data_IF_530886463732
#
_entry.id   IF_530886463732
#
_cell.length_a   1.000
_cell.length_b   1.000
_cell.length_c   1.000
_cell.angle_alpha   90.00
_cell.angle_beta   90.00
_cell.angle_gamma   90.00
#
_symmetry.space_group_name_H-M   'P 1'
#
loop_
_entity.id
_entity.type
_entity.pdbx_description
1 polymer ?
#
# COMPACT_ATOMS: atom_id res chain seq x y z
N UNK A 1 -12.09 -28.53 -12.22
CA UNK A 1 -12.70 -27.70 -11.30
C UNK A 1 -13.70 -27.02 -12.09
N UNK A 2 -14.70 -26.38 -11.68
CA UNK A 2 -15.28 -25.08 -12.12
C UNK A 2 -15.62 -24.24 -11.65
N UNK A 3 -15.30 -22.83 -11.64
CA UNK A 3 -15.42 -21.44 -11.09
C UNK A 3 -16.54 -20.78 -11.15
N UNK A 4 -17.48 -20.33 -10.39
CA UNK A 4 -18.53 -19.61 -10.66
C UNK A 4 -18.51 -18.17 -10.23
N UNK A 5 -18.35 -16.59 -11.38
CA UNK A 5 -18.24 -16.01 -10.73
C UNK A 5 -19.44 -14.67 -10.77
N UNK A 6 -20.40 -14.03 -9.86
CA UNK A 6 -21.23 -13.18 -10.18
C UNK A 6 -20.39 -11.65 -9.53
N UNK A 7 -20.19 -11.00 -10.69
CA UNK A 7 -19.23 -10.01 -10.87
C UNK A 7 -18.18 -10.09 -10.62
N UNK A 8 -17.38 -9.30 -9.02
CA UNK A 8 -16.65 -9.74 -8.71
C UNK A 8 -16.02 -10.99 -7.46
N UNK A 9 -16.99 -11.07 -7.58
CA UNK A 9 -17.28 -12.71 -6.23
C UNK A 9 -17.13 -13.93 -6.71
N UNK A 10 -16.35 -14.76 -6.34
CA UNK A 10 -16.40 -15.94 -6.28
C UNK A 10 -17.29 -16.56 -5.30
N UNK A 11 -18.46 -17.30 -6.66
CA UNK A 11 -19.80 -18.08 -5.98
C UNK A 11 -19.78 -19.50 -5.55
N UNK A 12 -18.94 -20.09 -6.45
CA UNK A 12 -19.10 -21.12 -5.96
C UNK A 12 -17.62 -21.92 -6.68
N UNK A 13 -16.54 -22.94 -6.07
CA UNK A 13 -15.77 -24.04 -6.73
C UNK A 13 -15.98 -25.48 -6.31
N UNK A 14 -16.53 -25.90 -7.30
CA UNK A 14 -16.81 -27.44 -7.37
C UNK A 14 -15.68 -28.27 -8.29
N UNK A 15 -15.64 -29.66 -8.59
CA UNK A 15 -15.35 -30.47 -8.87
C UNK A 15 -16.14 -30.70 -9.91
N UNK A 16 -16.18 -31.00 -11.54
CA UNK A 16 -16.76 -31.06 -12.43
C UNK A 16 -18.04 -32.30 -12.19
N UNK A 17 -17.68 -33.36 -11.58
CA UNK A 17 -18.83 -34.32 -11.18
C UNK A 17 -20.03 -33.70 -9.97
N UNK A 18 -19.82 -32.63 -9.73
CA UNK A 18 -20.79 -32.07 -8.73
C UNK A 18 -21.49 -30.75 -9.19
N UNK A 19 -21.11 -30.43 -10.63
CA UNK A 19 -21.87 -29.30 -11.38
C UNK A 19 -22.99 -29.85 -12.01
N UNK A 20 -24.06 -28.80 -11.49
CA UNK A 20 -25.54 -29.18 -12.13
C UNK A 20 -25.57 -28.26 -13.09
N UNK A 21 -25.72 -28.92 -14.29
CA UNK A 21 -26.22 -28.45 -15.45
C UNK A 21 -24.54 -28.67 -16.64
N UNK A 22 -24.76 -27.82 -17.76
CA UNK A 22 -23.73 -28.23 -18.78
C UNK A 22 -22.53 -27.54 -18.43
N UNK A 23 -21.81 -28.52 -17.92
CA UNK A 23 -20.38 -27.74 -17.95
C UNK A 23 -19.95 -26.85 -19.06
N UNK A 24 -19.05 -25.62 -18.83
CA UNK A 24 -18.56 -25.08 -19.71
C UNK A 24 -17.29 -25.40 -20.08
N UNK A 25 -16.87 -25.20 -21.88
CA UNK A 25 -15.60 -25.18 -22.53
C UNK A 25 -14.92 -25.58 -21.30
N UNK A 26 -13.53 -26.81 -21.31
CA UNK A 26 -12.52 -26.36 -20.81
C UNK A 26 -11.67 -25.81 -20.72
N UNK A 27 -10.69 -25.04 -20.29
CA UNK A 27 -9.53 -24.14 -20.40
C UNK A 27 -8.20 -25.01 -20.02
N UNK A 28 -7.41 -24.88 -20.37
CA UNK A 28 -6.11 -24.76 -19.55
C UNK A 28 -5.06 -23.59 -18.70
N UNK A 29 -6.43 -22.52 -18.39
CA UNK A 29 -5.81 -21.69 -17.72
C UNK A 29 -5.85 -22.62 -16.46
N UNK A 30 -4.57 -21.96 -15.53
CA UNK A 30 -4.49 -22.07 -13.96
C UNK A 30 -5.40 -21.25 -13.26
N UNK A 31 -6.15 -21.15 -12.52
CA UNK A 31 -7.06 -19.54 -11.73
C UNK A 31 -6.10 -20.00 -10.40
N UNK A 32 -5.58 -18.57 -9.94
CA UNK A 32 -4.43 -18.65 -8.93
C UNK A 32 -5.71 -16.90 -7.94
N UNK A 33 -5.07 -17.06 -6.73
CA UNK A 33 -5.33 -15.56 -6.10
C UNK A 33 -4.58 -14.26 -6.84
N UNK A 34 -4.93 -13.20 -6.36
CA UNK A 34 -4.25 -12.11 -7.01
C UNK A 34 -3.31 -12.14 -5.85
N UNK A 35 -1.75 -11.52 -6.45
CA UNK A 35 -1.20 -11.20 -6.09
C UNK A 35 -1.46 -10.31 -4.83
N UNK A 36 -0.62 -9.85 -3.57
CA UNK A 36 -1.00 -9.00 -2.62
C UNK A 36 0.64 -8.29 -2.48
N UNK A 37 1.08 -7.38 -2.44
CA UNK A 37 2.21 -6.63 -2.66
C UNK A 37 2.08 -5.47 -1.45
N UNK A 38 2.41 -5.47 0.08
CA UNK A 38 2.30 -4.70 1.20
C UNK A 38 2.90 -3.61 0.73
N UNK A 39 3.75 -3.70 0.12
CA UNK A 39 5.70 -3.12 0.27
C UNK A 39 6.30 -2.81 -0.92
N UNK A 40 5.52 -1.39 -1.93
CA UNK A 40 6.25 -1.30 -3.41
C UNK A 40 6.39 -0.11 -3.50
N UNK A 41 7.29 0.36 -3.95
CA UNK A 41 8.14 1.58 -4.06
C UNK A 41 7.92 2.28 -5.93
N UNK A 42 7.05 1.38 -6.46
CA UNK A 42 7.11 1.56 -8.03
C UNK A 42 7.43 0.53 -8.98
N UNK A 43 7.08 0.94 -10.44
CA UNK A 43 7.37 0.02 -10.83
C UNK A 43 7.13 0.81 -12.53
N UNK A 44 7.58 -0.10 -13.85
CA UNK A 44 6.93 0.24 -15.41
C UNK A 44 7.79 1.75 -15.54
N UNK A 45 9.03 2.30 -14.98
CA UNK A 45 9.92 3.42 -14.55
C UNK A 45 9.07 4.32 -14.18
N UNK A 46 8.00 4.47 -12.94
CA UNK A 46 7.62 5.00 -12.67
C UNK A 46 7.92 5.14 -10.64
N UNK A 47 7.83 5.87 -10.01
CA UNK A 47 8.06 5.44 -8.70
C UNK A 47 7.06 6.33 -7.39
N UNK A 48 6.55 5.69 -7.12
CA UNK A 48 5.35 6.56 -5.59
C UNK A 48 6.35 7.43 -4.86
N UNK A 49 7.60 7.52 -4.59
CA UNK A 49 8.19 8.46 -4.00
C UNK A 49 7.91 9.89 -4.78
N UNK A 50 8.23 9.57 -6.29
CA UNK A 50 8.73 10.92 -7.32
C UNK A 50 7.76 11.04 -7.98
N UNK A 51 6.18 10.30 -7.98
CA UNK A 51 5.78 10.98 -8.64
C UNK A 51 4.21 12.03 -8.27
N UNK A 52 4.26 13.18 -8.83
CA UNK A 52 4.21 14.71 -8.48
C UNK A 52 2.23 14.41 -8.92
N UNK A 53 1.59 13.42 -9.83
CA UNK A 53 0.29 12.88 -10.36
C UNK A 53 0.35 11.84 -10.35
N UNK A 54 -1.32 11.67 -9.95
CA UNK A 54 -1.93 10.32 -10.06
C UNK A 54 -1.57 9.70 -11.04
N UNK A 55 -1.64 9.89 -12.01
CA UNK A 55 -1.18 9.45 -13.38
C UNK A 55 0.15 8.93 -13.60
N UNK A 56 0.93 9.45 -13.03
CA UNK A 56 2.27 8.87 -12.91
C UNK A 56 2.76 7.64 -12.17
N UNK A 57 1.65 8.09 -10.94
CA UNK A 57 1.58 6.97 -9.58
C UNK A 57 1.31 5.78 -10.31
N UNK A 58 -0.28 5.75 -11.40
CA UNK A 58 -0.61 5.25 -11.86
C UNK A 58 -0.26 4.14 -13.00
N UNK A 59 1.33 4.74 -13.21
CA UNK A 59 2.22 3.68 -14.43
C UNK A 59 2.43 2.49 -13.77
N UNK A 60 3.13 3.06 -12.15
CA UNK A 60 3.28 1.71 -11.72
C UNK A 60 2.10 0.68 -11.05
N UNK A 61 0.96 0.96 -11.20
CA UNK A 61 0.15 0.19 -10.35
C UNK A 61 -0.51 -0.65 -11.22
N UNK A 62 -0.20 -0.06 -13.00
CA UNK A 62 -0.83 -0.53 -13.68
C UNK A 62 0.76 -1.97 -14.21
N UNK A 63 1.78 -1.41 -14.08
CA UNK A 63 2.94 -2.48 -14.46
C UNK A 63 2.72 -3.70 -13.21
N UNK A 64 2.60 -3.33 -12.28
CA UNK A 64 2.29 -4.88 -11.48
C UNK A 64 1.27 -5.69 -11.54
N UNK A 65 0.03 -4.71 -11.92
CA UNK A 65 -1.15 -5.42 -12.60
C UNK A 65 -0.99 -6.39 -13.64
N UNK A 66 -0.11 -5.75 -14.78
CA UNK A 66 0.28 -6.97 -15.63
C UNK A 66 0.94 -8.55 -14.83
N UNK A 67 1.30 -8.00 -14.61
CA UNK A 67 2.10 -9.18 -13.37
C UNK A 67 1.42 -9.92 -12.27
N UNK A 68 -0.21 -9.50 -12.05
CA UNK A 68 -0.64 -10.50 -11.21
C UNK A 68 -1.10 -9.96 -10.06
N UNK A 69 -0.34 -8.51 -9.12
CA UNK A 69 -0.57 -7.87 -8.72
C UNK A 69 -2.06 -7.15 -8.39
N UNK A 70 -3.03 -7.79 -7.36
CA UNK A 70 -4.05 -7.27 -7.61
C UNK A 70 -4.68 -6.40 -5.91
N UNK A 71 -3.73 -6.69 -5.38
CA UNK A 71 -4.03 -5.61 -3.95
C UNK A 71 -2.46 -4.94 -4.12
N UNK A 72 -2.29 -3.32 -4.24
CA UNK A 72 -0.98 -3.07 -4.14
C UNK A 72 -1.36 -1.96 -2.93
N UNK A 73 0.08 -1.79 -2.16
CA UNK A 73 0.38 -0.72 -1.12
C UNK A 73 0.81 -0.03 -1.96
N UNK A 74 1.31 1.42 -1.94
CA UNK A 74 2.15 2.00 -2.20
C UNK A 74 3.12 2.83 -0.95
N UNK A 75 4.17 2.66 -1.50
CA UNK A 75 5.40 3.14 -0.12
C UNK A 75 6.13 4.28 -0.51
N UNK A 76 6.03 5.01 0.14
CA UNK A 76 6.56 6.38 0.38
C UNK A 76 7.43 6.31 1.20
N UNK A 77 9.34 6.92 0.51
CA UNK A 77 10.21 7.20 1.32
C UNK A 77 10.48 8.23 2.37
N UNK A 78 11.68 7.94 3.12
CA UNK A 78 11.87 8.92 4.01
C UNK A 78 12.37 10.07 3.03
N UNK A 79 11.49 11.51 2.95
CA UNK A 79 11.76 12.51 2.57
C UNK A 79 11.03 13.83 3.29
N UNK A 80 11.26 15.10 3.45
CA UNK A 80 10.66 16.59 3.97
C UNK A 80 9.22 15.83 4.32
N UNK A 81 9.03 16.62 5.48
CA UNK A 81 7.53 16.43 5.71
C UNK A 81 6.63 17.12 4.36
N UNK A 82 7.01 17.91 3.74
CA UNK A 82 6.38 18.66 2.69
C UNK A 82 6.48 17.37 1.50
N UNK A 83 7.08 16.68 1.22
CA UNK A 83 6.90 16.07 0.22
C UNK A 83 6.29 14.95 0.57
N UNK A 84 6.31 14.31 1.92
CA UNK A 84 5.44 13.41 2.30
C UNK A 84 3.91 13.90 2.22
N UNK A 85 3.40 14.79 2.55
CA UNK A 85 1.91 15.29 2.57
C UNK A 85 1.47 15.20 1.16
N UNK A 86 2.79 15.95 0.26
CA UNK A 86 2.15 16.04 -1.16
C UNK A 86 1.98 14.46 -1.81
N UNK A 87 2.99 13.64 -1.60
CA UNK A 87 2.65 12.20 -2.01
C UNK A 87 1.29 11.17 -1.36
N UNK A 88 1.32 11.68 -0.08
CA UNK A 88 0.22 11.04 0.69
C UNK A 88 -1.53 11.44 -0.14
N UNK A 89 -1.33 12.58 -0.34
CA UNK A 89 -2.74 13.37 -1.13
C UNK A 89 -2.42 12.74 -2.56
N UNK A 90 -1.52 12.63 -3.29
CA UNK A 90 -1.52 11.79 -4.77
C UNK A 90 -1.81 10.71 -4.88
N UNK A 91 -1.19 9.66 -4.02
CA UNK A 91 -1.64 8.45 -3.56
C UNK A 91 -2.95 8.01 -3.03
N UNK A 92 -3.40 9.09 -2.21
CA UNK A 92 -4.47 8.97 -1.56
C UNK A 92 -5.87 9.00 -2.76
N UNK A 93 -5.66 9.45 -3.86
CA UNK A 93 -6.54 9.87 -5.03
C UNK A 93 -6.73 8.64 -5.95
N UNK A 94 -5.69 7.82 -6.23
CA UNK A 94 -5.48 6.51 -6.64
C UNK A 94 -6.37 5.47 -5.61
N UNK A 95 -6.18 5.70 -4.33
CA UNK A 95 -6.68 4.57 -3.44
C UNK A 95 -8.15 4.86 -3.33
N UNK A 96 -8.84 6.30 -3.36
CA UNK A 96 -9.85 6.77 -3.48
C UNK A 96 -10.73 5.94 -4.88
N UNK A 97 -10.02 5.83 -5.93
CA UNK A 97 -10.17 5.16 -7.73
C UNK A 97 -10.22 3.26 -7.38
N UNK A 98 -9.83 3.11 -6.13
CA UNK A 98 -9.16 1.53 -5.53
C UNK A 98 -8.48 1.02 -7.05
N UNK A 99 -7.31 1.86 -7.05
CA UNK A 99 -6.35 1.45 -7.59
C UNK A 99 -5.01 1.01 -6.58
N UNK A 100 -5.18 1.50 -5.65
CA UNK A 100 -4.38 1.05 -4.61
C UNK A 100 -5.10 0.67 -3.63
N UNK A 101 -4.75 -0.09 -2.49
CA UNK A 101 -5.03 -1.12 -1.48
C UNK A 101 -4.40 0.38 -0.77
N UNK A 102 -3.88 0.64 -0.78
CA UNK A 102 -3.61 2.11 0.41
C UNK A 102 -2.14 2.81 0.39
N UNK A 103 -1.60 3.45 1.55
CA UNK A 103 -0.63 4.17 1.77
C UNK A 103 0.35 3.22 2.91
N UNK A 104 1.79 3.41 2.41
CA UNK A 104 2.88 2.72 3.51
C UNK A 104 3.70 4.15 3.23
N UNK A 105 4.33 4.68 4.94
CA UNK A 105 5.45 5.39 4.89
C UNK A 105 6.52 4.78 5.69
N UNK A 106 7.98 4.79 4.55
CA UNK A 106 8.91 3.81 5.13
C UNK A 106 9.60 5.28 5.87
N UNK A 107 9.32 5.38 7.02
CA UNK A 107 10.22 6.15 7.65
C UNK A 107 8.99 7.60 7.93
N UNK A 108 9.40 8.90 8.33
CA UNK A 108 11.20 9.14 8.36
C UNK A 108 11.68 8.97 9.57
N UNK A 109 10.92 8.05 10.38
CA UNK A 109 11.22 7.87 11.72
C UNK A 109 12.01 6.43 11.71
N UNK A 110 13.01 6.56 10.66
CA UNK A 110 14.28 5.26 10.66
C UNK A 110 15.54 5.69 11.82
N UNK A 111 15.91 4.46 12.13
CA UNK A 111 17.16 5.16 12.55
C UNK A 111 18.81 5.15 11.55
N UNK A 112 19.09 6.19 12.31
CA UNK A 112 20.35 6.70 11.14
C UNK A 112 21.26 5.51 10.99
N UNK A 113 21.88 4.72 11.89
CA UNK A 113 22.64 3.92 12.04
C UNK A 113 22.17 2.65 11.02
N UNK A 114 20.77 2.30 10.84
CA UNK A 114 19.80 1.60 10.14
C UNK A 114 19.25 1.99 8.83
N UNK A 115 19.45 3.21 8.43
CA UNK A 115 18.22 3.49 7.57
C UNK A 115 18.73 2.75 6.20
N UNK A 116 19.35 1.84 5.65
CA UNK A 116 19.63 1.24 4.37
C UNK A 116 19.60 2.51 2.85
N UNK A 117 18.93 2.40 2.53
CA UNK A 117 18.50 3.39 1.32
C UNK A 117 17.65 4.31 1.66
N UNK A 118 17.81 4.79 2.73
CA UNK A 118 16.74 6.24 3.21
C UNK A 118 18.26 7.12 3.27
N UNK A 119 17.49 8.42 2.62
CA UNK A 119 18.71 9.32 2.98
C UNK A 119 18.32 9.96 4.28
N UNK A 120 19.56 10.36 5.25
CA UNK A 120 19.50 10.45 5.85
C UNK A 120 19.56 12.21 6.86
N UNK A 121 19.47 12.61 4.87
CA UNK A 121 19.10 13.96 5.64
C UNK A 121 17.80 14.39 6.24
N UNK A 122 17.05 13.20 5.87
CA UNK A 122 15.39 13.50 6.40
C UNK A 122 14.86 12.63 7.01
N UNK A 123 16.05 11.89 7.98
CA UNK A 123 15.65 11.32 9.01
C UNK A 123 15.60 12.20 9.76
N UNK A 124 14.48 11.94 11.01
CA UNK A 124 13.70 12.63 11.69
C UNK A 124 13.32 12.15 13.18
N UNK A 125 13.23 12.68 14.72
CA UNK A 125 13.02 11.82 15.74
C UNK A 125 11.48 11.77 15.46
N UNK A 126 10.66 10.62 16.44
CA UNK A 126 9.11 10.26 16.01
C UNK A 126 8.54 11.52 16.96
N UNK A 127 7.37 11.97 15.94
CA UNK A 127 6.77 13.28 15.82
C UNK A 127 4.99 12.89 15.25
N UNK A 128 4.25 12.56 16.19
CA UNK A 128 3.31 11.98 16.38
C UNK A 128 2.54 13.04 15.77
N UNK A 129 2.37 14.69 15.95
CA UNK A 129 1.57 16.05 15.25
C UNK A 129 1.81 15.31 13.38
N UNK A 130 3.08 15.13 13.19
CA UNK A 130 3.74 14.76 11.36
C UNK A 130 2.98 13.42 11.71
N UNK A 131 3.16 12.20 12.27
CA UNK A 131 2.00 11.58 11.87
C UNK A 131 0.47 11.74 11.85
N UNK A 132 0.03 12.18 12.56
CA UNK A 132 -1.05 12.48 12.36
C UNK A 132 -2.06 13.43 11.44
N UNK A 133 -1.07 14.43 10.68
CA UNK A 133 -1.25 15.18 9.56
C UNK A 133 -1.02 14.14 8.51
N UNK A 134 -0.21 13.19 8.06
CA UNK A 134 0.39 12.58 7.20
C UNK A 134 -0.85 11.79 7.10
N UNK A 135 -1.42 11.07 7.61
CA UNK A 135 -2.99 9.61 8.15
C UNK A 135 -4.03 10.72 7.78
N UNK A 136 -4.43 11.97 8.22
CA UNK A 136 -5.37 13.36 7.22
C UNK A 136 -5.02 13.09 6.13
N UNK A 137 -4.01 13.30 5.71
CA UNK A 137 -3.37 13.56 4.13
C UNK A 137 -3.69 12.43 2.86
N UNK A 138 -3.77 11.49 4.05
CA UNK A 138 -4.25 9.94 2.87
C UNK A 138 -5.29 9.78 3.02
N UNK A 139 -6.30 10.22 3.66
CA UNK A 139 -7.90 10.27 3.10
C UNK A 139 -8.69 9.16 4.07
N UNK A 140 -8.03 8.47 5.09
CA UNK A 140 -8.49 7.23 5.19
C UNK A 140 -7.74 6.13 4.70
N UNK A 141 -6.92 6.13 3.73
CA UNK A 141 -5.93 5.48 3.08
C UNK A 141 -4.83 4.73 3.61
N UNK A 142 -4.28 5.16 4.91
CA UNK A 142 -3.16 5.28 5.18
C UNK A 142 -2.85 3.88 6.42
N UNK A 143 -2.06 2.56 5.88
CA UNK A 143 -2.12 1.55 6.20
C UNK A 143 -1.37 1.03 7.51
N UNK A 144 0.25 1.18 7.02
CA UNK A 144 1.18 1.05 7.90
C UNK A 144 2.31 2.60 7.70
N UNK A 145 3.48 2.66 8.48
CA UNK A 145 4.57 2.98 8.78
C UNK A 145 5.80 2.19 9.77
N UNK A 146 6.58 2.02 8.71
CA UNK A 146 7.82 1.44 8.92
C UNK A 146 8.70 2.64 10.14
N UNK A 147 8.88 2.39 11.31
CA UNK A 147 10.07 3.34 12.28
C UNK A 147 11.16 2.52 13.33
N UNK A 148 11.75 3.13 13.83
CA UNK A 148 12.74 2.58 14.62
C UNK A 148 12.10 3.16 15.90
N UNK A 149 11.57 1.45 16.52
CA UNK A 149 11.31 1.52 17.92
C UNK A 149 11.81 2.07 19.22
N UNK A 150 13.45 1.58 18.72
CA UNK A 150 14.04 2.30 20.45
C UNK A 150 14.37 3.47 19.81
N UNK A 151 13.87 4.59 19.47
CA UNK A 151 13.35 5.70 19.43
C UNK A 151 12.52 6.47 19.85
N UNK A 152 13.12 7.65 21.02
CA UNK A 152 12.19 8.99 21.47
C UNK A 152 11.14 8.62 21.37
N UNK A 153 10.10 8.38 21.88
CA UNK A 153 8.21 8.67 21.27
C UNK A 153 7.69 8.01 19.80
N UNK A 154 8.21 7.23 20.33
CA UNK A 154 8.16 5.44 18.97
C UNK A 154 6.72 4.94 19.41
N UNK A 155 7.03 4.95 20.98
CA UNK A 155 5.83 4.07 21.44
C UNK A 155 5.21 4.57 22.94
N UNK A 156 4.47 4.05 23.08
CA UNK A 156 3.74 4.65 24.41
C UNK A 156 2.73 5.91 24.65
N UNK A 157 2.11 6.77 25.29
CA UNK A 157 1.28 7.90 25.84
C UNK A 157 1.93 8.76 24.78
N UNK A 158 0.67 9.13 23.69
CA UNK A 158 1.09 10.21 22.85
C UNK A 158 2.13 10.08 21.71
N UNK A 159 2.47 8.79 21.54
CA UNK A 159 3.52 8.17 20.83
C UNK A 159 3.06 8.49 19.29
N UNK A 160 4.00 8.48 18.46
CA UNK A 160 3.84 7.79 16.85
C UNK A 160 2.67 6.82 16.86
N UNK A 161 3.22 5.81 17.45
CA UNK A 161 2.26 4.28 17.73
C UNK A 161 0.85 4.42 17.68
N UNK A 162 0.62 4.93 18.75
CA UNK A 162 -0.62 5.57 18.99
C UNK A 162 -1.07 6.48 18.29
N UNK A 163 -0.58 6.98 17.89
CA UNK A 163 -1.06 8.27 16.74
C UNK A 163 -1.62 7.60 15.25
N UNK A 164 -0.77 6.26 14.70
CA UNK A 164 -0.94 5.64 13.82
C UNK A 164 -2.58 4.22 14.24
N UNK A 165 -2.08 3.88 15.50
CA UNK A 165 -3.70 3.05 15.95
C UNK A 165 -4.59 3.91 16.02
N UNK A 166 -4.77 5.43 16.45
CA UNK A 166 -6.00 5.79 16.83
C UNK A 166 -6.16 6.78 14.99
N UNK A 167 -5.37 6.41 14.40
CA UNK A 167 -5.50 6.65 13.01
C UNK A 167 -6.38 5.68 12.05
N UNK A 168 -6.46 3.87 12.49
CA UNK A 168 -6.07 3.33 11.54
C UNK A 168 -5.73 2.67 10.87
N UNK A 169 -4.03 2.97 11.22
CA UNK A 169 -2.89 2.36 10.44
C UNK A 169 -2.39 1.33 11.10
N UNK A 170 -1.57 0.90 10.91
CA UNK A 170 -0.28 -0.47 11.90
C UNK A 170 0.96 0.26 11.94
#
# INVERSE_FOLDING_TARGET
GIIEFDGATITRVCPVSEYEGEAPEASDATYLPGLVDVHCHGGGGESFPNAETAEAALVAVLEHRRHGTTSLVASCVTASAEVLRARAKTLAELAKADELAGIHFEGPFVSHERCGAQDPTFIVDPDADLTRTLIEDCQGYALSMTLAPEKPNAYGPGSVAEALIDGGAL
#
